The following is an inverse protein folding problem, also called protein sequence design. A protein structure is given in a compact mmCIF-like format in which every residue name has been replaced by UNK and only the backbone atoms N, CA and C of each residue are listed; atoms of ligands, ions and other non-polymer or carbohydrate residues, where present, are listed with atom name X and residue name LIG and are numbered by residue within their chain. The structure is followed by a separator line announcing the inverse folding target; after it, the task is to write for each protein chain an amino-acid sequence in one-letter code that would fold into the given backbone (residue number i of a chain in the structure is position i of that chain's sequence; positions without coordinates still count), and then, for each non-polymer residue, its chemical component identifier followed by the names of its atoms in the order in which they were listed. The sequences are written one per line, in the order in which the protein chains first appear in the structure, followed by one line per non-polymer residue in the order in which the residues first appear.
data_IF_170722938235
#
_entry.id   IF_170722938235
#
_cell.length_a   1.000
_cell.length_b   1.000
_cell.length_c   1.000
_cell.angle_alpha   90.00
_cell.angle_beta   90.00
_cell.angle_gamma   90.00
#
_symmetry.space_group_name_H-M   'P 1'
#
loop_
_entity.id
_entity.type
_entity.pdbx_description
1 polymer ?
#
# COMPACT_ATOMS: atom_id res chain seq x y z
N UNK A 1 -67.96 32.93 -38.23
CA UNK A 1 -67.44 31.83 -37.10
C UNK A 1 -66.71 30.43 -37.54
N UNK A 2 -65.43 30.62 -37.60
CA UNK A 2 -64.34 29.57 -37.51
C UNK A 2 -63.93 29.30 -36.20
N UNK A 3 -64.07 27.98 -36.21
CA UNK A 3 -63.40 27.52 -35.30
C UNK A 3 -62.25 27.14 -34.72
N UNK A 4 -61.36 26.88 -33.49
CA UNK A 4 -60.34 27.26 -32.96
C UNK A 4 -59.54 25.49 -33.21
N UNK A 5 -58.92 25.58 -33.83
CA UNK A 5 -58.14 24.21 -34.34
C UNK A 5 -57.34 23.79 -33.08
N UNK A 6 -57.91 22.54 -32.91
CA UNK A 6 -57.30 22.01 -31.48
C UNK A 6 -55.96 21.35 -31.53
N UNK A 7 -54.99 21.99 -31.51
CA UNK A 7 -54.08 21.62 -31.65
C UNK A 7 -53.30 20.27 -31.09
N UNK A 8 -53.62 18.90 -31.83
CA UNK A 8 -53.13 17.65 -31.46
C UNK A 8 -51.50 17.78 -31.16
N UNK A 9 -51.40 17.22 -29.70
CA UNK A 9 -49.72 17.43 -29.70
C UNK A 9 -48.98 16.42 -30.42
N UNK A 10 -47.83 16.93 -31.32
CA UNK A 10 -47.07 16.31 -32.08
C UNK A 10 -46.32 15.06 -31.19
N UNK A 11 -46.98 13.66 -31.75
CA UNK A 11 -46.19 13.23 -31.03
C UNK A 11 -44.53 12.59 -30.94
N UNK A 12 -44.03 13.80 -31.86
CA UNK A 12 -42.41 14.01 -31.47
C UNK A 12 -42.30 14.82 -30.37
N UNK A 13 -43.12 15.71 -29.66
CA UNK A 13 -42.84 16.40 -28.33
C UNK A 13 -43.13 15.57 -27.45
N UNK A 14 -44.00 14.62 -27.27
CA UNK A 14 -43.94 13.71 -26.11
C UNK A 14 -42.83 12.98 -26.38
N UNK A 15 -42.23 12.62 -27.46
CA UNK A 15 -40.87 11.81 -27.47
C UNK A 15 -39.49 12.75 -26.88
N UNK A 16 -39.54 13.99 -27.25
CA UNK A 16 -38.69 14.74 -26.64
C UNK A 16 -38.87 14.96 -25.20
N UNK A 17 -40.01 15.04 -24.38
CA UNK A 17 -40.31 15.30 -22.90
C UNK A 17 -39.75 13.57 -22.68
N UNK A 18 -40.12 12.49 -23.00
CA UNK A 18 -39.66 11.34 -22.09
C UNK A 18 -38.29 11.16 -23.05
N UNK A 19 -37.63 11.40 -23.69
CA UNK A 19 -36.22 11.47 -23.82
C UNK A 19 -35.43 12.45 -22.81
N UNK A 20 -36.12 14.02 -22.54
CA UNK A 20 -35.87 14.54 -21.48
C UNK A 20 -35.60 14.24 -19.92
N UNK A 21 -37.10 13.95 -20.33
CA UNK A 21 -37.39 12.80 -18.52
C UNK A 21 -36.14 11.83 -18.15
N UNK A 22 -36.17 10.65 -19.53
CA UNK A 22 -34.90 9.81 -18.72
C UNK A 22 -33.38 10.48 -18.96
N UNK A 23 -33.44 11.22 -19.40
CA UNK A 23 -32.19 12.28 -19.20
C UNK A 23 -31.82 12.94 -17.95
N UNK A 24 -33.03 13.68 -17.22
CA UNK A 24 -33.12 13.98 -15.73
C UNK A 24 -32.72 12.90 -15.06
N UNK A 25 -33.56 11.80 -15.17
CA UNK A 25 -33.38 10.70 -14.19
C UNK A 25 -32.09 10.06 -14.35
N UNK A 26 -31.36 9.90 -15.10
CA UNK A 26 -29.71 9.38 -15.07
C UNK A 26 -29.22 10.17 -14.54
N UNK A 27 -29.16 11.70 -14.54
CA UNK A 27 -28.76 12.30 -13.94
C UNK A 27 -28.65 12.65 -12.61
N UNK A 28 -30.11 12.16 -12.09
CA UNK A 28 -30.63 12.50 -10.70
C UNK A 28 -30.25 11.22 -9.67
N UNK A 29 -29.78 10.00 -10.82
CA UNK A 29 -29.18 8.79 -9.55
C UNK A 29 -28.11 9.73 -8.67
N UNK A 30 -28.73 9.44 -7.38
CA UNK A 30 -27.49 9.77 -6.36
C UNK A 30 -26.45 9.29 -7.04
N UNK A 31 -25.03 9.42 -7.49
CA UNK A 31 -23.90 9.01 -7.42
C UNK A 31 -23.45 8.69 -6.26
N UNK A 32 -23.71 7.02 -5.36
CA UNK A 32 -23.39 6.68 -4.51
C UNK A 32 -22.12 7.53 -3.86
N UNK A 33 -22.15 8.14 -3.06
CA UNK A 33 -21.04 8.98 -2.30
C UNK A 33 -20.91 7.82 -2.03
N UNK A 34 -19.54 7.26 -2.69
CA UNK A 34 -18.37 6.43 -2.11
C UNK A 34 -17.50 8.16 -1.67
N UNK A 35 -17.26 8.16 -0.26
CA UNK A 35 -16.60 9.10 0.68
C UNK A 35 -15.08 8.52 -0.29
N UNK A 36 -14.52 9.29 -0.66
CA UNK A 36 -13.24 8.66 -1.32
C UNK A 36 -12.89 8.56 0.15
N UNK A 37 -12.77 7.17 0.29
CA UNK A 37 -11.93 6.66 1.79
C UNK A 37 -10.69 6.66 1.91
N UNK A 38 -10.17 7.65 2.92
CA UNK A 38 -9.06 8.48 2.66
C UNK A 38 -7.62 7.42 3.11
N UNK A 39 -7.06 7.43 2.15
CA UNK A 39 -6.01 6.59 2.27
C UNK A 39 -4.68 6.99 2.52
N UNK A 40 -3.95 6.65 3.38
CA UNK A 40 -3.24 6.95 4.38
C UNK A 40 -1.72 6.05 4.43
N UNK A 41 -0.80 6.11 3.90
CA UNK A 41 0.62 5.65 3.70
C UNK A 41 1.82 6.46 4.50
N UNK A 42 1.63 4.86 5.25
CA UNK A 42 3.25 5.19 5.82
C UNK A 42 4.63 4.58 5.50
N UNK A 43 5.63 5.23 5.00
CA UNK A 43 6.73 4.84 4.03
C UNK A 43 7.92 3.87 4.92
N UNK A 44 8.36 2.88 5.08
CA UNK A 44 9.51 2.42 5.43
C UNK A 44 10.75 2.48 4.20
N UNK A 45 11.56 3.09 4.59
CA UNK A 45 13.13 3.73 3.70
C UNK A 45 13.73 2.35 3.31
N UNK A 46 14.37 1.89 2.05
CA UNK A 46 15.70 0.76 2.21
C UNK A 46 14.76 -0.37 2.79
N UNK A 47 13.57 -0.88 2.48
CA UNK A 47 12.89 -1.85 3.90
C UNK A 47 12.20 -2.73 2.46
N UNK A 48 12.00 -3.82 2.57
CA UNK A 48 11.06 -5.12 2.02
C UNK A 48 10.83 -5.88 2.87
N UNK A 49 9.56 -6.63 2.31
CA UNK A 49 9.09 -7.81 2.95
C UNK A 49 10.17 -8.98 2.27
N UNK A 50 10.34 -9.94 2.96
CA UNK A 50 10.79 -11.36 2.89
C UNK A 50 9.59 -12.25 1.94
N UNK A 51 9.43 -12.11 0.87
CA UNK A 51 8.20 -12.85 0.16
C UNK A 51 8.08 -14.31 0.28
N UNK A 52 8.81 -14.94 0.79
CA UNK A 52 9.63 -16.57 1.28
C UNK A 52 9.11 -16.42 2.36
N UNK A 53 9.19 -15.95 3.71
CA UNK A 53 8.95 -15.87 4.93
C UNK A 53 7.27 -15.84 4.96
N UNK A 54 6.78 -14.60 4.24
CA UNK A 54 5.47 -13.94 3.65
C UNK A 54 4.26 -15.27 3.42
N UNK A 55 4.86 -15.69 2.09
CA UNK A 55 3.80 -16.59 1.18
C UNK A 55 3.94 -17.71 2.03
N UNK A 56 4.84 -18.17 3.13
CA UNK A 56 4.45 -19.57 3.79
C UNK A 56 3.49 -19.44 4.51
N UNK A 57 3.02 -17.93 5.45
CA UNK A 57 1.90 -17.79 5.86
C UNK A 57 0.53 -17.78 5.02
N UNK A 58 -0.60 -18.71 5.36
CA UNK A 58 -1.83 -18.65 4.81
C UNK A 58 -2.82 -17.67 5.22
N UNK A 59 -2.43 -16.75 6.17
CA UNK A 59 -2.76 -15.19 5.99
C UNK A 59 -2.58 -13.91 5.54
N UNK A 60 -1.61 -14.43 4.41
CA UNK A 60 -1.08 -13.61 3.47
C UNK A 60 -1.24 -13.57 2.02
N UNK A 61 -1.76 -12.66 1.66
CA UNK A 61 -2.00 -12.89 0.24
C UNK A 61 -0.86 -11.71 -1.00
N UNK A 62 -0.59 -12.26 -1.78
CA UNK A 62 0.14 -11.16 -2.82
C UNK A 62 0.06 -10.79 -4.32
N UNK A 63 0.34 -10.06 -4.85
CA UNK A 63 0.23 -9.54 -6.41
C UNK A 63 1.27 -8.68 -6.87
N UNK A 64 1.35 -8.55 -8.13
CA UNK A 64 2.54 -8.05 -8.27
C UNK A 64 2.13 -7.72 -10.18
N UNK A 65 2.69 -6.21 -10.23
CA UNK A 65 2.48 -5.75 -11.09
C UNK A 65 3.46 -4.76 -12.05
N UNK A 66 3.50 -4.48 -12.83
CA UNK A 66 4.20 -3.01 -13.66
C UNK A 66 3.48 -1.46 -13.61
N UNK A 67 3.81 -1.01 -13.06
CA UNK A 67 3.51 0.44 -12.84
C UNK A 67 4.59 1.34 -13.07
N UNK A 68 3.80 2.48 -13.29
CA UNK A 68 5.53 3.34 -13.80
C UNK A 68 5.79 4.78 -12.58
N UNK A 69 4.89 4.86 -11.59
CA UNK A 69 5.67 5.70 -10.40
C UNK A 69 5.18 4.96 -9.13
N UNK A 70 6.13 5.28 -7.93
CA UNK A 70 6.04 4.28 -6.93
C UNK A 70 4.42 5.31 -6.03
N UNK A 71 3.62 6.26 -6.78
CA UNK A 71 2.57 6.90 -6.29
C UNK A 71 1.37 5.72 -6.95
N UNK A 72 1.46 5.66 -7.93
CA UNK A 72 0.78 4.56 -8.45
C UNK A 72 0.42 3.34 -8.10
N UNK A 73 1.25 2.76 -7.31
CA UNK A 73 1.50 1.53 -7.03
C UNK A 73 0.80 1.83 -5.36
N UNK A 74 1.05 2.72 -4.52
CA UNK A 74 0.28 3.47 -3.65
C UNK A 74 -1.45 3.54 -3.80
N UNK A 75 -1.49 3.78 -4.97
CA UNK A 75 -2.81 4.45 -4.98
C UNK A 75 -3.54 3.24 -5.34
N UNK A 76 -2.98 2.36 -6.55
CA UNK A 76 -3.51 0.53 -6.44
C UNK A 76 -4.06 -0.43 -5.26
N UNK A 77 -2.97 -0.24 -4.60
CA UNK A 77 -3.49 -1.21 -3.17
C UNK A 77 -4.46 -0.33 -2.01
N UNK A 78 -4.61 1.30 -2.52
CA UNK A 78 -5.79 2.02 -1.96
C UNK A 78 -7.17 1.40 -2.49
N UNK A 79 -7.05 0.98 -3.82
CA UNK A 79 -8.53 1.56 -4.56
C UNK A 79 -8.57 -0.35 -4.52
N UNK A 80 -7.58 -1.16 -4.62
CA UNK A 80 -7.82 -2.59 -5.18
C UNK A 80 -7.61 -3.81 -3.69
N UNK A 81 -8.04 -5.13 -4.01
CA UNK A 81 -8.03 -6.25 -3.02
C UNK A 81 -6.61 -6.72 -3.93
N UNK A 82 -6.10 -7.39 -3.13
CA UNK A 82 -4.98 -8.30 -3.44
C UNK A 82 -5.56 -9.93 -3.95
N UNK A 83 -6.60 -10.03 -3.22
CA UNK A 83 -7.31 -11.38 -3.77
C UNK A 83 -8.70 -11.55 -2.58
N UNK A 84 -9.89 -11.70 -3.60
CA UNK A 84 -11.34 -11.53 -3.69
C UNK A 84 -11.51 -12.13 -1.74
N UNK A 85 -11.15 -10.60 -1.22
CA UNK A 85 -11.55 -10.67 0.48
C UNK A 85 -10.10 -10.48 1.22
N UNK A 86 -9.05 -10.55 0.59
CA UNK A 86 -7.76 -10.09 1.13
C UNK A 86 -7.57 -8.27 0.35
N UNK A 87 -7.84 -7.57 1.10
CA UNK A 87 -7.77 -5.85 1.45
C UNK A 87 -6.31 -5.62 1.19
N UNK A 88 -5.73 -5.21 0.16
CA UNK A 88 -4.16 -4.40 0.20
C UNK A 88 -3.77 -3.85 1.81
N UNK A 89 -2.99 -3.83 2.35
CA UNK A 89 -2.71 -3.14 3.30
C UNK A 89 -1.14 -2.72 3.96
N UNK A 90 -0.09 -3.41 2.73
CA UNK A 90 1.25 -2.47 2.60
C UNK A 90 1.88 -3.28 1.08
N UNK A 91 2.08 -2.39 0.58
CA UNK A 91 3.30 -2.33 -0.83
C UNK A 91 4.58 -2.25 -0.88
N UNK A 92 4.98 -2.49 -1.38
CA UNK A 92 6.77 -2.55 -1.89
C UNK A 92 6.62 -1.94 -3.59
N UNK A 93 7.55 -0.75 -3.56
CA UNK A 93 7.76 -0.36 -4.64
C UNK A 93 9.52 -0.44 -5.42
N UNK A 94 9.68 -0.80 -6.08
CA UNK A 94 10.99 -1.76 -6.55
C UNK A 94 11.74 -0.51 -7.49
N UNK A 95 12.10 0.55 -6.91
CA UNK A 95 12.64 1.57 -8.40
C UNK A 95 13.80 1.10 -8.88
N UNK A 96 13.85 0.08 -8.74
CA UNK A 96 15.52 -0.46 -9.77
C UNK A 96 15.32 -1.58 -10.38
N UNK A 97 13.74 -1.58 -10.79
CA UNK A 97 13.49 -2.79 -12.18
C UNK A 97 13.02 -1.56 -12.88
N UNK A 98 13.40 -2.24 -14.06
CA UNK A 98 12.78 -1.46 -15.44
C UNK A 98 11.09 -1.91 -15.86
N UNK A 99 11.04 -0.72 -16.75
CA UNK A 99 9.65 -0.66 -17.16
C UNK A 99 9.09 -1.88 -17.28
N UNK A 100 9.45 -3.25 -17.57
CA UNK A 100 8.85 -4.19 -18.56
C UNK A 100 9.06 -5.34 -17.29
N UNK A 101 9.51 -4.93 -15.94
CA UNK A 101 9.54 -5.84 -15.09
C UNK A 101 8.55 -5.88 -14.01
N UNK A 102 8.01 -6.39 -13.16
CA UNK A 102 7.06 -6.03 -11.92
C UNK A 102 8.14 -5.35 -10.98
N UNK A 103 7.35 -4.51 -10.57
CA UNK A 103 8.25 -3.05 -9.78
C UNK A 103 7.15 -2.95 -8.85
N UNK A 104 6.09 -3.34 -8.86
CA UNK A 104 4.66 -3.35 -7.65
C UNK A 104 4.29 -4.79 -7.17
N UNK A 105 4.51 -4.28 -5.98
CA UNK A 105 4.06 -5.39 -5.15
C UNK A 105 2.77 -5.18 -4.15
N UNK A 106 2.02 -6.10 -4.25
CA UNK A 106 0.73 -5.46 -3.53
C UNK A 106 0.64 -6.40 -2.32
N UNK A 107 0.32 -6.71 -0.67
CA UNK A 107 0.49 -7.50 0.05
C UNK A 107 -0.69 -7.28 0.74
N UNK A 108 -1.55 -8.36 1.15
CA UNK A 108 -2.78 -8.72 2.12
C UNK A 108 -2.06 -9.63 3.85
N UNK A 109 -1.78 -8.69 4.78
CA UNK A 109 -0.97 -9.26 5.87
C UNK A 109 -1.85 -8.60 7.35
N UNK A 110 -2.47 -10.23 7.67
CA UNK A 110 -3.14 -9.72 9.32
C UNK A 110 -2.33 -8.90 10.38
N UNK A 111 -1.07 -9.08 10.58
CA UNK A 111 0.02 -8.89 11.61
C UNK A 111 1.12 -8.64 10.55
N UNK A 112 1.65 -7.94 11.62
CA UNK A 112 3.40 -7.34 11.03
C UNK A 112 4.36 -8.48 11.14
N UNK A 113 4.04 -9.47 11.99
CA UNK A 113 4.81 -10.90 11.99
C UNK A 113 4.87 -11.54 10.22
N UNK A 114 3.52 -11.26 9.81
CA UNK A 114 2.79 -12.14 8.94
C UNK A 114 3.62 -11.66 7.53
N UNK A 115 3.83 -10.25 7.55
CA UNK A 115 4.91 -9.69 6.81
C UNK A 115 6.16 -8.84 7.25
N UNK A 116 7.13 -10.16 7.39
CA UNK A 116 8.60 -9.12 8.23
C UNK A 116 9.15 -8.77 6.99
N UNK A 117 9.31 -7.23 7.62
CA UNK A 117 10.22 -6.48 6.72
C UNK A 117 12.03 -6.47 7.31
N UNK A 118 12.85 -6.56 5.59
CA UNK A 118 13.98 -6.85 5.74
C UNK A 118 14.77 -5.53 5.03
N UNK A 119 16.14 -5.23 5.73
CA UNK A 119 16.51 -4.61 4.63
C UNK A 119 16.90 -4.46 3.57
N UNK A 120 16.08 -3.88 2.45
CA UNK A 120 16.51 -3.43 1.28
C UNK A 120 17.65 -2.68 0.48
N UNK A 121 17.61 -3.05 -1.15
CA UNK A 121 18.48 -1.83 -1.32
C UNK A 121 17.84 -0.78 -1.54
N UNK A 122 18.66 0.47 -2.09
CA UNK A 122 18.46 1.49 -2.15
C UNK A 122 17.12 1.54 -3.43
N UNK A 123 16.86 2.31 -3.24
CA UNK A 123 15.41 2.88 -4.24
C UNK A 123 14.32 1.46 -4.38
N UNK A 124 14.26 1.09 -2.93
CA UNK A 124 13.27 -0.05 -2.89
C UNK A 124 12.65 0.80 -1.78
N UNK A 125 11.31 0.79 -1.31
CA UNK A 125 10.74 1.19 -0.78
C UNK A 125 8.75 0.48 -0.69
N UNK A 126 9.42 0.15 1.17
CA UNK A 126 7.25 -0.28 1.82
C UNK A 126 6.45 0.94 1.88
N UNK A 127 5.80 0.52 1.59
CA UNK A 127 4.39 1.26 2.16
C UNK A 127 3.49 0.84 2.77
N UNK A 128 3.09 0.69 4.58
CA UNK A 128 1.93 0.48 5.34
C UNK A 128 0.80 1.35 4.71
N UNK A 129 -0.66 0.97 4.37
CA UNK A 129 -1.62 1.19 3.70
C UNK A 129 -2.06 1.40 4.50
N UNK A 130 -3.32 2.50 4.96
CA UNK A 130 -4.28 2.52 6.04
C UNK A 130 -5.71 3.08 5.23
N UNK A 131 -6.89 2.34 5.61
CA UNK A 131 -8.18 3.26 4.96
C UNK A 131 -8.88 3.81 5.54
N UNK A 132 -9.01 4.91 5.66
CA UNK A 132 -10.67 5.24 6.60
C UNK A 132 -10.32 5.54 8.22
N UNK A 133 -10.60 6.21 9.27
CA UNK A 133 -10.63 6.62 10.88
C UNK A 133 -9.44 5.71 11.17
N UNK A 134 -8.87 4.97 10.80
CA UNK A 134 -7.89 4.22 12.00
C UNK A 134 -6.34 4.83 11.82
N UNK A 135 -6.50 6.37 11.77
CA UNK A 135 -5.49 6.91 12.11
C UNK A 135 -4.84 6.63 13.36
N UNK A 136 -3.74 5.68 13.28
CA UNK A 136 -3.03 5.95 15.11
C UNK A 136 -3.13 7.61 15.89
N UNK A 137 -3.16 8.35 14.84
CA UNK A 137 -3.43 10.07 15.43
C UNK A 137 -5.00 10.19 15.90
N UNK A 138 -5.79 9.71 15.62
CA UNK A 138 -7.06 9.91 16.10
C UNK A 138 -7.30 9.73 17.77
N UNK A 139 -6.16 10.19 18.65
CA UNK A 139 -6.58 10.15 20.48
C UNK A 139 -7.52 11.31 20.17
N UNK A 140 -8.61 10.76 20.18
CA UNK A 140 -9.65 12.01 20.77
C UNK A 140 -9.48 12.15 22.34
N UNK A 141 -9.44 13.21 22.62
CA UNK A 141 -8.90 13.48 24.56
C UNK A 141 -10.71 13.18 24.54
N UNK A 142 -10.94 12.26 25.83
CA UNK A 142 -11.96 11.84 26.18
C UNK A 142 -12.52 13.89 26.87
N UNK A 143 -13.77 13.65 26.56
CA UNK A 143 -14.48 15.14 27.20
C UNK A 143 -14.09 15.30 28.89
N UNK A 144 -13.44 16.82 29.29
CA UNK A 144 -13.31 16.60 30.90
C UNK A 144 -14.61 16.21 31.42
N UNK A 145 -14.18 15.06 32.20
CA UNK A 145 -15.29 14.49 33.06
C UNK A 145 -15.21 15.15 34.71
N UNK A 146 -15.96 15.69 34.54
CA UNK A 146 -15.87 16.94 36.04
C UNK A 146 -16.08 15.87 37.17
N UNK A 147 -15.22 14.93 37.53
CA UNK A 147 -15.62 14.20 38.68
C UNK A 147 -15.23 15.18 40.40
N UNK A 148 -16.42 14.76 41.02
CA UNK A 148 -16.69 16.01 42.08
C UNK A 148 -15.74 15.16 42.90
N UNK A 149 -14.70 15.64 43.90
CA UNK A 149 -14.30 14.64 44.95
C UNK A 149 -14.57 15.64 45.96
N UNK A 150 -15.53 14.60 46.38
CA UNK A 150 -15.65 14.85 48.19
C UNK A 150 -14.79 14.47 48.66
N UNK A 151 -14.05 15.67 49.51
CA UNK A 151 -12.72 15.25 50.52
C UNK A 151 -13.14 15.30 52.07
N UNK A 152 -13.37 13.65 52.33
CA UNK A 152 -13.68 13.44 53.95
C UNK A 152 -11.97 13.55 54.12
N UNK A 153 -12.21 14.68 55.36
CA UNK A 153 -10.91 15.04 56.71
C UNK A 153 -11.35 13.45 57.67
N UNK A 154 -9.93 13.36 58.03
CA UNK A 154 -9.46 12.66 59.28
C UNK A 154 -8.95 13.76 59.91
N UNK A 155 -8.48 13.37 61.64
CA UNK A 155 -8.50 14.26 62.30
C UNK A 155 -7.08 14.43 62.82
N UNK A 156 -6.79 15.72 63.30
CA UNK A 156 -6.01 16.19 63.22
C UNK A 156 -5.17 15.97 64.77
N UNK A 157 -3.98 15.79 65.20
CA UNK A 157 -3.03 16.03 66.25
C UNK A 157 -1.61 16.80 66.18
N UNK A 158 -0.91 17.62 66.88
CA UNK A 158 -0.67 18.17 66.40
C UNK A 158 1.01 18.26 66.90
N UNK A 159 2.16 18.60 66.12
CA UNK A 159 3.23 18.42 66.83
C UNK A 159 4.42 19.36 66.52
N UNK A 160 4.23 20.04 66.89
CA UNK A 160 5.70 21.57 66.88
C UNK A 160 6.72 21.48 66.10
N UNK A 161 6.87 22.64 65.58
CA UNK A 161 7.98 23.25 64.71
C UNK A 161 9.69 22.83 65.02
N UNK A 162 10.49 22.18 64.38
CA UNK A 162 12.20 23.01 64.59
C UNK A 162 12.65 22.98 63.22
N UNK A 163 13.29 24.03 62.68
CA UNK A 163 13.83 24.48 61.69
C UNK A 163 15.21 23.98 61.51
N UNK A 164 15.48 22.95 60.55
CA UNK A 164 17.07 22.62 60.32
C UNK A 164 16.98 22.72 58.21
N UNK A 165 18.32 23.45 58.36
CA UNK A 165 18.94 23.65 57.09
C UNK A 165 18.82 22.56 55.96
N UNK A 166 18.73 22.91 54.97
CA UNK A 166 19.26 21.87 53.66
C UNK A 166 20.77 22.05 53.64
N UNK A 167 21.18 20.58 53.96
CA UNK A 167 22.85 20.40 53.64
C UNK A 167 22.66 20.14 52.38
N UNK A 168 23.65 20.59 51.13
CA UNK A 168 24.02 20.15 50.50
C UNK A 168 24.93 18.79 49.94
N UNK A 169 24.00 18.31 49.43
CA UNK A 169 25.10 16.66 49.24
C UNK A 169 25.55 16.59 47.30
N UNK A 170 26.80 17.62 47.20
CA UNK A 170 27.64 17.07 46.31
C UNK A 170 27.99 15.42 46.04
N UNK A 171 27.30 15.05 45.39
CA UNK A 171 27.68 13.27 44.81
C UNK A 171 28.47 13.56 43.46
N UNK A 172 29.64 13.29 43.64
CA UNK A 172 31.03 13.36 42.41
C UNK A 172 30.66 12.16 42.04
N UNK A 173 30.04 12.21 40.87
CA UNK A 173 30.33 10.40 39.47
C UNK A 173 31.74 11.18 39.48
N UNK A 174 31.92 9.16 38.91
CA UNK A 174 32.93 8.92 38.47
C UNK A 174 33.25 8.88 37.01
N UNK A 175 34.35 9.58 36.29
CA UNK A 175 34.29 9.34 34.98
C UNK A 175 34.82 7.97 34.39
N UNK A 176 33.31 7.92 33.41
CA UNK A 176 33.45 6.78 32.55
C UNK A 176 34.33 6.68 31.42
N UNK A 177 35.34 6.03 31.46
CA UNK A 177 35.97 5.61 30.80
C UNK A 177 35.46 5.43 29.32
N UNK A 178 35.81 6.00 28.14
CA UNK A 178 35.28 5.23 26.67
C UNK A 178 36.43 4.84 26.74
N UNK A 179 36.18 3.19 25.85
CA UNK A 179 37.42 2.39 25.57
C UNK A 179 36.56 2.03 23.96
N UNK A 180 37.55 2.68 23.43
CA UNK A 180 37.50 2.94 22.18
C UNK A 180 38.13 1.66 21.23
N UNK A 181 37.12 0.81 21.19
CA UNK A 181 37.57 -0.47 20.80
C UNK A 181 37.94 -0.36 18.79
N UNK A 182 39.29 -0.33 18.41
CA UNK A 182 39.80 -0.22 17.48
C UNK A 182 39.42 -1.89 16.09
N UNK A 183 38.26 -2.08 15.36
CA UNK A 183 38.33 -3.06 14.69
C UNK A 183 39.01 -2.94 13.71
N UNK A 184 40.01 -3.84 13.45
CA UNK A 184 40.74 -4.25 12.08
C UNK A 184 40.11 -4.78 11.28
N UNK A 185 39.59 -4.24 9.88
CA UNK A 185 38.90 -4.84 8.87
C UNK A 185 40.23 -5.54 8.49
N UNK A 186 40.18 -7.25 8.76
CA UNK A 186 41.29 -7.81 7.66
C UNK A 186 40.21 -8.26 6.63
N UNK A 187 41.09 -7.50 4.87
CA UNK A 187 40.28 -7.28 3.71
C UNK A 187 40.81 -8.93 3.32
N UNK A 188 39.94 -10.06 3.26
CA UNK A 188 40.54 -11.50 2.72
C UNK A 188 39.74 -10.80 1.06
N UNK A 189 41.20 -10.88 0.39
CA UNK A 189 41.03 -10.77 -1.01
C UNK A 189 40.77 -12.29 -1.53
N UNK A 190 39.18 -12.04 -1.99
CA UNK A 190 38.87 -13.26 -2.46
C UNK A 190 39.27 -13.62 -4.38
N UNK A 191 40.04 -14.01 -4.88
CA UNK A 191 40.63 -14.58 -5.99
C UNK A 191 39.86 -14.77 -6.82
N UNK A 192 38.43 -14.74 -7.43
CA UNK A 192 37.81 -15.66 -8.28
C UNK A 192 38.23 -15.43 -10.24
N UNK A 193 38.95 -16.68 -9.71
CA UNK A 193 39.26 -17.37 -11.45
C UNK A 193 38.39 -17.47 -12.39
N UNK A 194 38.02 -16.64 -13.54
CA UNK A 194 37.52 -16.89 -14.10
C UNK A 194 37.52 -17.70 -15.35
N UNK A 195 36.55 -18.72 -15.09
CA UNK A 195 37.11 -19.69 -16.01
C UNK A 195 36.15 -19.78 -17.46
N UNK A 196 36.55 -19.46 -18.68
CA UNK A 196 35.99 -19.11 -19.63
C UNK A 196 34.90 -20.17 -20.25
N UNK A 197 33.71 -20.06 -20.08
CA UNK A 197 33.03 -21.16 -20.38
C UNK A 197 32.24 -20.62 -22.08
N UNK A 198 32.89 -21.11 -22.81
CA UNK A 198 32.15 -21.42 -24.50
C UNK A 198 31.04 -21.89 -23.99
N UNK A 199 30.22 -20.93 -24.16
CA UNK A 199 28.67 -21.86 -24.55
C UNK A 199 28.66 -21.60 -26.06
N UNK A 200 28.51 -22.67 -26.50
CA UNK A 200 27.98 -23.58 -27.77
C UNK A 200 26.47 -23.14 -27.84
N UNK A 201 26.55 -21.73 -29.41
CA UNK A 201 24.89 -21.79 -29.58
C UNK A 201 23.89 -22.72 -30.45
N UNK A 202 23.02 -23.35 -29.79
CA UNK A 202 21.83 -24.16 -30.29
C UNK A 202 21.95 -23.63 -32.00
N UNK A 203 22.35 -23.91 -32.63
CA UNK A 203 21.60 -23.96 -34.75
C UNK A 203 20.14 -24.24 -34.54
N UNK A 204 19.58 -23.35 -34.26
CA UNK A 204 17.98 -23.28 -35.03
C UNK A 204 17.62 -23.45 -36.46
N UNK A 205 17.49 -24.31 -36.56
CA UNK A 205 17.14 -25.51 -37.87
C UNK A 205 15.61 -24.66 -38.40
N UNK A 206 15.69 -23.71 -39.16
CA UNK A 206 14.01 -23.18 -40.08
C UNK A 206 13.74 -24.39 -40.43
N UNK A 207 13.38 -25.07 -40.04
CA UNK A 207 12.22 -26.37 -41.12
C UNK A 207 11.24 -25.20 -41.94
N UNK A 208 11.31 -24.77 -43.24
CA UNK A 208 10.55 -24.36 -44.13
C UNK A 208 9.16 -25.33 -44.30
N UNK A 209 7.84 -25.25 -43.99
CA UNK A 209 6.70 -25.49 -44.48
C UNK A 209 6.59 -26.05 -45.50
N UNK A 210 6.41 -27.50 -46.51
CA UNK A 210 6.36 -27.50 -47.11
C UNK A 210 5.24 -27.31 -48.02
N UNK A 211 4.58 -26.42 -49.03
CA UNK A 211 3.56 -26.49 -49.46
C UNK A 211 2.46 -27.51 -49.96
N UNK A 212 1.24 -27.52 -49.26
CA UNK A 212 0.34 -28.70 -49.77
C UNK A 212 0.06 -28.13 -51.42
N UNK A 213 -0.12 -29.58 -52.00
CA UNK A 213 -0.80 -29.39 -53.70
C UNK A 213 -2.04 -29.57 -53.73
N UNK A 214 -2.60 -28.49 -54.21
CA UNK A 214 -4.04 -28.53 -54.22
C UNK A 214 -4.48 -29.51 -55.24
N UNK A 215 -5.78 -30.13 -55.49
CA UNK A 215 -6.19 -31.17 -56.34
C UNK A 215 -6.36 -30.52 -57.85
N UNK A 216 -5.82 -30.87 -58.68
CA UNK A 216 -6.48 -29.57 -59.74
C UNK A 216 -8.12 -30.86 -60.17
N UNK A 217 -8.73 -30.02 -60.59
CA UNK A 217 -9.81 -30.81 -61.73
C UNK A 217 -9.66 -30.57 -62.68
N UNK A 218 -9.54 -31.94 -63.41
CA UNK A 218 -9.89 -31.99 -65.02
C UNK A 218 -11.44 -31.69 -65.62
N UNK A 219 -11.22 -30.64 -66.38
CA UNK A 219 -12.38 -30.80 -67.34
C UNK A 219 -11.96 -31.34 -68.33
N UNK A 220 -13.97 -32.74 -68.39
CA UNK A 220 -14.15 -33.07 -69.39
C UNK A 220 -13.89 -32.34 -71.18
N UNK A 221 -13.18 -33.31 -71.60
CA UNK A 221 -13.86 -33.46 -73.48
C UNK A 221 -12.96 -34.52 -74.18
#
# INVERSE_FOLDING_TARGET
MTPPTSGRPSGTLMLFVYAAFTLIVMISLPVSALEPETCFSRQHQSAIVDVRLALNRQTTAMDARVVRTERDCVLACCSEEVKPGAKCNMVVFNGNKHADEENCFLFHCQMEQDCPLTKAQDAINTYDIYKGLLHPTTVRPPPPTTTTTTTTLPPTTPTTAQPTTPKSITTTMPPTTTTMTTTTTTMTTTTTTTQPTTTTLPSTTTSTPTPTPTPHLHPSS
#
